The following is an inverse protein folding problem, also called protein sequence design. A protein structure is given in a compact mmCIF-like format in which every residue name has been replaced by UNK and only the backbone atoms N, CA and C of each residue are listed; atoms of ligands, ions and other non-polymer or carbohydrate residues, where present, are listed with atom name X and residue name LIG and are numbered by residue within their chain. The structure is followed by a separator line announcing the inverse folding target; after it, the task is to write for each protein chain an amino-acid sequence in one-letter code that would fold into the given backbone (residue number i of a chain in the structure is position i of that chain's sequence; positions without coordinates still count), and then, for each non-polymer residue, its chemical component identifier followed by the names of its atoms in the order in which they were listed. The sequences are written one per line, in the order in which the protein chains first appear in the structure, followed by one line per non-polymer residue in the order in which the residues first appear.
data_IF_781728330341
#
_entry.id   IF_781728330341
#
_cell.length_a   1.000
_cell.length_b   1.000
_cell.length_c   1.000
_cell.angle_alpha   90.00
_cell.angle_beta   90.00
_cell.angle_gamma   90.00
#
_symmetry.space_group_name_H-M   'P 1'
#
loop_
_entity.id
_entity.type
_entity.pdbx_description
1 polymer ?
#
# COMPACT_ATOMS: atom_id res chain seq x y z
N UNK A 1 9.10 -12.84 24.90
CA UNK A 1 8.57 -11.98 24.75
C UNK A 1 9.06 -10.67 23.61
N UNK A 2 8.31 -10.12 22.81
CA UNK A 2 8.85 -9.32 21.81
C UNK A 2 9.49 -7.88 22.52
N UNK A 3 10.30 -7.58 21.78
CA UNK A 3 11.22 -6.10 22.49
C UNK A 3 10.42 -5.11 22.34
N UNK A 4 10.28 -3.89 22.54
CA UNK A 4 9.53 -2.32 22.60
C UNK A 4 10.08 -2.28 21.06
N UNK A 5 11.18 -2.18 20.57
CA UNK A 5 11.72 -2.19 19.43
C UNK A 5 10.82 -2.47 18.25
N UNK A 6 10.85 -4.30 18.57
CA UNK A 6 9.92 -5.09 17.61
C UNK A 6 8.58 -4.88 17.50
N UNK A 7 7.78 -4.36 18.40
CA UNK A 7 6.66 -3.81 18.70
C UNK A 7 6.05 -2.55 17.89
N UNK A 8 7.40 -1.66 17.79
CA UNK A 8 7.53 -0.37 17.18
C UNK A 8 7.64 -0.52 15.71
N UNK A 9 8.07 -1.23 15.19
CA UNK A 9 8.79 -2.26 13.83
C UNK A 9 7.18 -2.77 13.42
N UNK A 10 6.42 -3.66 13.72
CA UNK A 10 5.33 -4.26 13.13
C UNK A 10 4.02 -2.69 13.74
N UNK A 11 3.87 -1.88 14.89
CA UNK A 11 3.21 -0.82 14.41
C UNK A 11 3.69 -0.19 13.06
N UNK A 12 4.71 -0.04 12.61
CA UNK A 12 5.05 1.12 11.26
C UNK A 12 4.95 0.06 10.61
N UNK A 13 5.02 -0.82 9.91
CA UNK A 13 4.75 -1.56 8.98
C UNK A 13 3.11 -1.99 8.91
N UNK A 14 2.16 -1.80 9.70
CA UNK A 14 0.91 -2.11 9.73
C UNK A 14 0.72 -1.00 9.46
N UNK A 15 1.56 0.36 9.85
CA UNK A 15 0.71 1.81 9.65
C UNK A 15 0.90 2.25 7.61
N UNK A 16 2.19 1.92 7.31
CA UNK A 16 2.48 1.89 6.02
C UNK A 16 1.27 0.87 5.02
N UNK A 17 1.23 -0.48 5.23
CA UNK A 17 0.20 -1.19 4.68
C UNK A 17 -1.19 -0.53 4.39
N UNK A 18 -1.39 -0.02 5.71
CA UNK A 18 -2.63 0.61 5.66
C UNK A 18 -3.12 1.92 4.93
N UNK A 19 -2.00 2.51 4.86
CA UNK A 19 -1.25 3.82 4.24
C UNK A 19 -1.68 3.82 2.69
N UNK A 20 -0.82 2.89 2.38
CA UNK A 20 -0.84 2.15 0.90
C UNK A 20 -2.31 1.48 0.53
N UNK A 21 -2.98 0.83 1.11
CA UNK A 21 -4.06 -0.20 0.56
C UNK A 21 -5.33 1.34 0.46
N UNK A 22 -5.12 2.34 1.56
CA UNK A 22 -5.86 3.02 1.22
C UNK A 22 -5.94 3.97 0.08
N UNK A 23 -5.11 4.43 -0.45
CA UNK A 23 -4.32 5.17 -1.71
C UNK A 23 -4.98 4.47 -2.80
N UNK A 24 -4.39 3.41 -3.07
CA UNK A 24 -4.36 1.92 -4.00
C UNK A 24 -6.41 2.22 -3.75
N UNK A 25 -7.15 1.96 -3.45
CA UNK A 25 -8.77 1.97 -2.98
C UNK A 25 -8.97 3.39 -3.69
N UNK A 26 -8.63 4.50 -3.32
CA UNK A 26 -8.89 5.86 -3.61
C UNK A 26 -8.73 6.01 -4.87
N UNK A 27 -7.31 5.56 -5.44
CA UNK A 27 -7.14 5.39 -7.19
C UNK A 27 -7.87 4.60 -7.74
N UNK A 28 -8.38 3.55 -7.20
CA UNK A 28 -9.27 2.70 -8.33
C UNK A 28 -10.59 3.37 -8.26
N UNK A 29 -11.24 3.80 -7.19
CA UNK A 29 -12.81 4.53 -6.98
C UNK A 29 -12.07 5.93 -8.43
N UNK A 30 -11.07 6.36 -8.20
CA UNK A 30 -11.36 7.57 -9.23
C UNK A 30 -10.89 6.89 -10.58
N UNK A 31 -10.16 5.86 -10.90
CA UNK A 31 -10.24 4.98 -12.57
C UNK A 31 -11.94 4.72 -12.76
N UNK A 32 -12.73 4.34 -11.76
CA UNK A 32 -14.07 3.91 -12.19
C UNK A 32 -15.22 5.41 -12.36
N UNK A 33 -14.67 6.73 -12.17
CA UNK A 33 -15.30 7.77 -12.30
C UNK A 33 -14.49 8.53 -13.63
N UNK A 34 -13.43 8.54 -13.45
CA UNK A 34 -12.91 9.15 -14.92
C UNK A 34 -11.75 8.31 -15.85
N UNK A 35 -12.79 7.41 -16.46
CA UNK A 35 -11.95 6.83 -17.61
C UNK A 35 -11.09 7.09 -18.39
N UNK A 36 -10.81 7.90 -18.86
CA UNK A 36 -9.36 8.95 -19.91
C UNK A 36 -8.32 8.93 -18.40
N UNK A 37 -8.44 8.85 -17.53
CA UNK A 37 -6.89 8.46 -16.94
C UNK A 37 -7.05 6.94 -16.15
N UNK A 38 -7.43 6.14 -16.88
CA UNK A 38 -7.76 4.79 -15.94
C UNK A 38 -6.22 4.16 -16.74
N UNK A 39 -6.02 4.29 -17.40
CA UNK A 39 -4.24 3.64 -18.10
C UNK A 39 -3.30 4.42 -16.53
N UNK A 40 -3.21 5.46 -16.23
CA UNK A 40 -2.41 6.25 -15.80
C UNK A 40 -2.40 5.23 -14.23
N UNK A 41 -3.90 5.15 -13.66
CA UNK A 41 -4.39 4.83 -12.41
C UNK A 41 -3.60 3.92 -11.70
N UNK A 42 -4.21 2.60 -13.48
CA UNK A 42 -3.64 1.40 -13.63
C UNK A 42 -1.90 1.48 -12.82
N UNK A 43 -1.30 2.01 -13.40
CA UNK A 43 0.39 2.19 -13.60
C UNK A 43 0.54 2.63 -12.06
N UNK A 44 -0.21 3.71 -11.37
CA UNK A 44 0.20 3.58 -10.14
C UNK A 44 -0.90 2.64 -8.77
N UNK A 45 -1.21 2.68 -9.41
CA UNK A 45 -1.79 0.57 -8.64
C UNK A 45 -0.86 -0.21 -9.04
N UNK A 46 -0.48 -0.71 -9.47
CA UNK A 46 0.56 -1.53 -9.64
C UNK A 46 2.04 -1.25 -8.99
N UNK A 47 2.64 0.03 -8.94
CA UNK A 47 3.20 0.83 -7.91
C UNK A 47 3.21 0.41 -6.62
N UNK A 48 1.80 0.49 -6.30
CA UNK A 48 1.38 0.58 -4.83
C UNK A 48 1.12 -0.88 -4.53
N UNK A 49 1.33 -1.94 -5.44
CA UNK A 49 1.37 -3.62 -5.19
C UNK A 49 2.25 -3.73 -5.34
N UNK A 50 3.61 -3.10 -6.01
CA UNK A 50 4.79 -3.45 -5.98
C UNK A 50 5.54 -3.30 -4.72
N UNK A 51 4.73 -2.35 -4.01
CA UNK A 51 5.62 -1.64 -2.37
C UNK A 51 5.28 -2.06 -1.44
N UNK A 52 3.71 -2.44 -1.94
CA UNK A 52 2.80 -3.96 -0.65
C UNK A 52 3.96 -4.95 -0.61
N UNK A 53 4.20 -6.02 -1.72
CA UNK A 53 5.10 -6.83 -1.34
C UNK A 53 6.64 -6.71 -0.95
N UNK A 54 6.66 -5.23 -1.43
CA UNK A 54 8.04 -5.30 -0.70
C UNK A 54 8.25 -5.07 0.93
N UNK A 55 6.74 -4.19 1.56
CA UNK A 55 6.81 -4.40 3.05
C UNK A 55 6.47 -5.65 3.67
N UNK A 56 6.00 -6.47 2.65
CA UNK A 56 5.70 -7.48 3.02
C UNK A 56 6.52 -8.53 2.96
N UNK A 57 7.87 -8.71 2.15
CA UNK A 57 8.79 -9.28 2.00
C UNK A 57 9.94 -9.25 3.21
N UNK A 58 9.51 -7.58 4.00
CA UNK A 58 10.95 -7.18 4.89
C UNK A 58 9.93 -7.95 6.33
N UNK A 59 9.14 -7.68 6.46
CA UNK A 59 7.79 -8.50 7.30
C UNK A 59 8.28 -9.67 7.76
N UNK A 60 8.50 -10.91 6.92
CA UNK A 60 8.62 -12.39 6.71
C UNK A 60 10.73 -12.33 7.47
#
# INVERSE_FOLDING_TARGET
MSTEAEMGYEDAIRQVTKSLQRRRNALMETAEKDPTRAAFIAERVEEIDHLLQIVESLHR
#
